data_IF_339444012895
#
_entry.id   IF_339444012895
#
_cell.length_a   1.000
_cell.length_b   1.000
_cell.length_c   1.000
_cell.angle_alpha   90.00
_cell.angle_beta   90.00
_cell.angle_gamma   90.00
#
_symmetry.space_group_name_H-M   'P 1'
#
loop_
_entity.id
_entity.type
_entity.pdbx_description
1 polymer ?
#
# COMPACT_ATOMS: atom_id res chain seq x y z
N UNK A 1 8.44 -16.28 4.11
CA UNK A 1 7.35 -15.89 4.72
C UNK A 1 5.77 -16.64 3.99
N UNK A 2 4.97 -15.93 4.16
CA UNK A 2 3.52 -16.82 4.12
C UNK A 2 3.44 -17.55 2.75
N UNK A 3 3.98 -16.71 1.65
CA UNK A 3 4.03 -17.32 0.05
C UNK A 3 4.83 -18.56 0.06
N UNK A 4 5.98 -18.31 0.53
CA UNK A 4 6.41 -19.85 0.37
C UNK A 4 6.06 -20.80 1.87
N UNK A 5 5.11 -20.93 2.79
CA UNK A 5 4.74 -21.53 3.31
C UNK A 5 3.35 -22.17 2.55
N UNK A 6 3.00 -21.70 1.62
CA UNK A 6 1.84 -22.44 0.77
C UNK A 6 2.19 -22.74 -0.59
N UNK A 7 3.62 -22.35 -0.95
CA UNK A 7 4.12 -23.09 -2.30
C UNK A 7 3.12 -22.03 -2.98
N UNK A 8 2.99 -20.71 -2.95
CA UNK A 8 2.01 -19.45 -3.63
C UNK A 8 3.21 -19.39 -5.19
N UNK A 9 2.88 -18.74 -6.34
CA UNK A 9 3.26 -18.24 -7.40
C UNK A 9 3.16 -16.61 -7.09
N UNK A 10 2.73 -16.11 -6.40
CA UNK A 10 2.59 -14.39 -6.01
C UNK A 10 1.13 -14.43 -5.63
N UNK A 11 0.77 -13.32 -5.08
CA UNK A 11 0.11 -12.19 -4.55
C UNK A 11 -0.40 -11.12 -5.11
N UNK A 12 -1.46 -10.63 -4.59
CA UNK A 12 -2.68 -9.74 -4.77
C UNK A 12 -2.50 -8.80 -3.73
N UNK A 13 -2.09 -6.96 -3.63
CA UNK A 13 -1.58 -6.17 -2.60
C UNK A 13 -2.41 -5.05 -2.93
N UNK A 14 -1.71 -3.98 -2.35
CA UNK A 14 -2.28 -2.72 -2.02
C UNK A 14 -1.35 -2.26 -3.53
N UNK A 15 -0.56 -2.67 -4.33
CA UNK A 15 -0.42 -2.42 -5.27
C UNK A 15 0.53 -1.54 -5.45
N UNK A 16 0.61 -0.20 -6.53
CA UNK A 16 1.93 0.49 -7.20
C UNK A 16 1.93 1.38 -6.26
N UNK A 17 0.92 1.80 -5.02
CA UNK A 17 1.48 2.55 -3.78
C UNK A 17 2.76 2.90 -3.64
N UNK A 18 3.69 1.49 -3.55
CA UNK A 18 4.45 1.15 -3.00
C UNK A 18 5.62 1.25 -4.16
N UNK A 19 5.52 1.99 -4.95
CA UNK A 19 6.11 1.56 -6.41
C UNK A 19 6.86 0.16 -6.88
N UNK A 20 8.48 0.58 -6.79
CA UNK A 20 8.97 -0.48 -6.96
C UNK A 20 9.16 -1.55 -5.73
N UNK A 21 8.81 -1.39 -4.58
CA UNK A 21 9.18 -1.99 -3.29
C UNK A 21 8.39 -3.20 -3.65
N UNK A 22 7.40 -3.61 -3.31
CA UNK A 22 6.57 -4.46 -3.94
C UNK A 22 7.11 -5.93 -4.90
N UNK A 23 7.98 -5.06 -6.29
CA UNK A 23 7.77 -6.28 -7.61
C UNK A 23 9.88 -6.09 -7.14
N UNK A 24 10.49 -5.92 -6.20
CA UNK A 24 11.70 -5.83 -5.73
C UNK A 24 11.64 -6.73 -4.50
N UNK A 25 10.73 -6.89 -3.81
CA UNK A 25 10.43 -7.58 -2.68
C UNK A 25 10.49 -8.90 -3.40
N UNK A 26 9.62 -9.56 -4.62
CA UNK A 26 9.78 -10.40 -5.08
C UNK A 26 10.74 -11.47 -5.82
N UNK A 27 10.87 -10.39 -6.26
CA UNK A 27 12.58 -10.30 -7.37
C UNK A 27 13.55 -10.91 -5.91
N UNK A 28 13.74 -10.58 -4.96
CA UNK A 28 14.87 -10.62 -4.05
C UNK A 28 14.55 -12.26 -3.21
N UNK A 29 13.10 -12.76 -3.33
CA UNK A 29 12.48 -13.58 -2.42
C UNK A 29 12.71 -14.84 -3.84
N UNK A 30 12.50 -14.77 -5.08
CA UNK A 30 12.98 -15.36 -6.24
C UNK A 30 14.77 -15.98 -6.21
N UNK A 31 15.89 -15.09 -5.73
CA UNK A 31 16.95 -14.93 -5.91
C UNK A 31 17.59 -15.28 -4.65
N UNK A 32 16.54 -15.53 -3.64
CA UNK A 32 17.21 -16.14 -2.23
C UNK A 32 17.55 -15.16 -1.42
N UNK A 33 17.45 -13.76 -1.71
CA UNK A 33 17.74 -12.78 -0.90
C UNK A 33 16.93 -12.23 0.06
N UNK A 34 17.18 -12.98 1.22
CA UNK A 34 15.67 -13.09 1.95
C UNK A 34 16.50 -11.29 3.14
N UNK A 35 17.04 -11.11 3.57
CA UNK A 35 17.35 -9.47 4.21
C UNK A 35 17.02 -8.84 3.16
N UNK A 36 17.56 -8.55 1.73
CA UNK A 36 16.94 -8.01 0.62
C UNK A 36 15.34 -7.39 0.97
N UNK A 37 15.00 -9.07 0.70
CA UNK A 37 13.42 -9.18 0.74
C UNK A 37 12.74 -8.79 1.84
N UNK A 38 13.35 -9.00 3.27
CA UNK A 38 12.45 -8.07 4.20
C UNK A 38 12.25 -6.82 4.32
N UNK A 39 13.84 -6.06 3.95
CA UNK A 39 13.91 -4.43 4.04
C UNK A 39 12.72 -3.87 2.92
N UNK A 40 12.79 -4.55 1.77
CA UNK A 40 11.53 -3.99 0.46
C UNK A 40 10.25 -4.21 1.58
N UNK A 41 10.30 -5.40 2.45
CA UNK A 41 8.61 -5.77 2.86
C UNK A 41 8.40 -4.74 4.08
N UNK A 42 9.28 -4.27 4.51
CA UNK A 42 8.97 -3.15 6.29
C UNK A 42 7.71 -2.38 5.32
N UNK A 43 8.00 -1.65 4.07
CA UNK A 43 7.40 -0.40 4.02
C UNK A 43 6.16 -1.08 3.36
N UNK A 44 5.64 -2.40 3.33
CA UNK A 44 4.30 -2.70 3.25
C UNK A 44 3.61 -2.86 4.43
N UNK A 45 4.21 -3.17 5.19
CA UNK A 45 3.66 -3.69 6.65
C UNK A 45 3.69 -2.73 7.26
N UNK A 46 4.27 -1.45 7.03
CA UNK A 46 3.48 -0.11 7.95
C UNK A 46 2.04 0.32 7.41
N UNK A 47 2.57 0.13 5.71
CA UNK A 47 0.86 0.70 4.95
C UNK A 47 -0.30 -0.28 5.60
N UNK A 48 0.04 -1.35 5.52
CA UNK A 48 -1.02 -2.22 6.37
C UNK A 48 -1.19 -1.73 7.67
N UNK A 49 -0.62 -1.25 8.67
CA UNK A 49 -0.68 -1.29 9.52
C UNK A 49 -1.37 0.09 10.04
N UNK A 50 -1.09 1.04 9.16
CA UNK A 50 -1.58 2.22 10.03
C UNK A 50 -2.55 2.62 8.75
N UNK A 51 -3.17 2.14 7.36
CA UNK A 51 -4.04 1.96 6.79
C UNK A 51 -5.25 1.56 7.11
N UNK A 52 -4.72 -0.16 7.04
CA UNK A 52 -5.93 -1.31 6.87
C UNK A 52 -6.30 -1.41 8.48
N UNK A 53 -6.70 -0.16 9.22
CA UNK A 53 -7.57 -0.40 10.03
C UNK A 53 -9.06 0.11 10.10
N UNK A 54 -10.11 0.01 10.88
CA UNK A 54 -11.04 -0.01 10.97
C UNK A 54 -11.33 1.72 11.16
N UNK A 55 -10.12 2.25 11.39
CA UNK A 55 -10.57 4.01 11.97
C UNK A 55 -9.98 4.51 9.92
N UNK A 56 -9.23 4.01 9.03
CA UNK A 56 -9.33 4.28 8.08
C UNK A 56 -9.69 3.82 6.81
N UNK A 57 -9.02 2.73 6.55
CA UNK A 57 -9.57 2.19 5.21
C UNK A 57 -11.15 1.35 5.68
N UNK A 58 -11.38 0.83 6.99
CA UNK A 58 -12.84 0.96 7.21
C UNK A 58 -13.76 1.57 6.98
N UNK A 59 -13.31 2.97 7.43
CA UNK A 59 -14.28 3.91 7.62
C UNK A 59 -14.80 4.16 6.68
N UNK A 60 -14.19 4.53 4.87
CA UNK A 60 -14.79 4.39 3.67
C UNK A 60 -14.92 2.89 3.26
N UNK A 61 -15.21 2.13 3.28
CA UNK A 61 -15.89 0.74 3.25
C UNK A 61 -14.76 -0.04 2.29
N UNK A 62 -13.77 0.54 1.85
CA UNK A 62 -12.97 -0.38 1.27
C UNK A 62 -11.72 0.38 0.94
N UNK A 63 -10.21 -0.09 0.32
CA UNK A 63 -9.21 0.47 0.17
C UNK A 63 -9.03 1.55 -1.26
N UNK A 64 -9.75 1.54 -2.03
CA UNK A 64 -9.31 2.06 -3.01
C UNK A 64 -9.54 3.54 -2.88
N UNK A 65 -10.84 3.92 -1.96
CA UNK A 65 -10.38 5.50 -1.35
C UNK A 65 -9.23 6.57 -1.56
N UNK A 66 -8.67 5.27 -0.03
CA UNK A 66 -6.99 5.82 0.46
C UNK A 66 -6.24 5.60 -0.59
N UNK A 67 -6.02 4.47 -1.18
CA UNK A 67 -5.09 4.21 -2.80
C UNK A 67 -5.24 5.09 -3.61
N UNK A 68 -6.17 5.67 -4.17
CA UNK A 68 -6.06 6.71 -5.37
C UNK A 68 -6.01 7.75 -4.57
N UNK A 69 -6.05 8.33 -3.49
CA UNK A 69 -5.71 9.45 -3.04
C UNK A 69 -4.30 9.54 -2.58
N UNK A 70 -4.01 8.44 -2.27
CA UNK A 70 -1.98 8.47 -2.43
C UNK A 70 -1.72 7.98 -3.31
N UNK A 71 -1.62 7.54 -4.52
CA UNK A 71 -1.62 7.33 -5.89
C UNK A 71 -1.42 9.04 -6.69
N UNK A 72 -2.20 9.70 -6.58
CA UNK A 72 -2.25 10.80 -6.61
C UNK A 72 -1.15 11.84 -6.21
N UNK A 73 -0.86 11.85 -5.25
CA UNK A 73 0.22 12.62 -3.95
C UNK A 73 1.38 11.70 -4.45
N UNK A 74 1.62 10.62 -4.89
CA UNK A 74 2.89 9.99 -5.82
C UNK A 74 2.69 10.77 -7.17
N UNK A 75 1.88 11.11 -7.74
CA UNK A 75 2.14 11.79 -9.18
C UNK A 75 1.67 11.06 -10.21
N UNK A 76 1.09 10.02 -9.65
CA UNK A 76 -0.17 9.12 -10.65
C UNK A 76 -1.03 9.77 -11.49
N UNK A 77 -1.42 10.13 -12.50
CA UNK A 77 -2.39 10.61 -13.17
C UNK A 77 -3.71 10.25 -12.74
N UNK A 78 -4.40 10.25 -11.85
CA UNK A 78 -5.83 9.27 -11.70
C UNK A 78 -6.02 9.74 -10.61
N UNK A 79 -7.73 10.31 -10.66
CA UNK A 79 -8.64 10.98 -10.13
C UNK A 79 -9.10 10.00 -8.78
N UNK A 80 -9.53 10.53 -7.59
CA UNK A 80 -9.81 9.81 -6.12
C UNK A 80 -10.87 9.35 -6.10
N UNK A 81 -11.61 9.77 -7.40
CA UNK A 81 -13.31 8.76 -7.04
C UNK A 81 -13.40 7.65 -6.99
N UNK A 82 -14.30 7.57 -6.19
CA UNK A 82 -14.55 6.07 -6.39
C UNK A 82 -16.27 5.76 -6.10
N UNK A 83 -16.72 4.40 -6.60
CA UNK A 83 -18.28 4.23 -7.16
C UNK A 83 -18.76 3.97 -5.07
N UNK A 84 -19.90 4.83 -5.35
CA UNK A 84 -20.76 3.77 -3.99
C UNK A 84 -21.09 2.32 -4.04
N UNK A 85 -20.99 1.98 -2.51
CA UNK A 85 -21.14 2.64 -1.32
C UNK A 85 -19.70 3.05 -0.86
N UNK A 86 -18.88 3.08 -1.90
CA UNK A 86 -17.26 3.18 -0.86
C UNK A 86 -17.27 4.69 -1.00
N UNK A 87 -17.23 5.19 -0.06
CA UNK A 87 -17.29 7.08 0.61
C UNK A 87 -15.47 7.20 -0.11
N UNK A 88 -15.43 8.60 -0.24
CA UNK A 88 -14.82 9.29 -0.60
C UNK A 88 -13.87 10.09 0.12
N UNK A 89 -12.59 9.77 0.65
CA UNK A 89 -11.34 10.03 1.49
C UNK A 89 -11.68 11.67 2.33
N UNK A 90 -12.18 11.86 3.59
CA UNK A 90 -12.20 13.58 3.48
C UNK A 90 -11.20 14.21 4.02
N UNK A 91 -11.24 15.46 3.71
CA UNK A 91 -9.61 16.41 3.60
C UNK A 91 -8.88 16.21 5.15
N UNK A 92 -9.73 15.41 6.61
CA UNK A 92 -9.20 15.51 7.96
C UNK A 92 -8.42 14.11 7.98
N UNK A 93 -8.48 13.21 6.89
CA UNK A 93 -7.54 11.90 6.53
C UNK A 93 -6.51 12.47 5.67
N UNK A 94 -6.42 13.19 5.23
CA UNK A 94 -5.66 13.66 3.70
C UNK A 94 -4.25 14.00 3.90
N UNK A 95 -4.04 14.56 5.03
CA UNK A 95 -2.64 14.88 5.77
C UNK A 95 -2.32 13.32 6.53
N UNK A 96 -2.84 12.69 6.85
CA UNK A 96 -2.54 11.48 7.31
C UNK A 96 -1.99 10.35 6.40
N UNK A 97 -2.82 10.38 5.50
CA UNK A 97 -2.21 9.46 4.21
C UNK A 97 -0.93 10.32 4.14
N UNK A 98 -0.58 11.74 3.93
CA UNK A 98 0.40 12.55 3.30
C UNK A 98 1.42 11.73 4.20
N UNK A 99 1.36 11.92 5.83
CA UNK A 99 2.43 11.98 6.50
C UNK A 99 2.92 10.87 6.43
N UNK A 100 2.06 9.36 6.28
CA UNK A 100 2.46 7.99 6.16
C UNK A 100 2.99 8.06 4.63
N UNK A 101 3.17 8.54 3.19
CA UNK A 101 3.83 8.42 2.68
C UNK A 101 5.30 9.42 2.78
N UNK A 102 5.44 10.39 3.40
CA UNK A 102 6.49 10.99 3.96
C UNK A 102 7.53 10.22 4.57
N UNK A 103 6.77 9.63 5.98
CA UNK A 103 8.12 8.46 6.75
C UNK A 103 7.98 7.67 5.95
N UNK A 104 7.68 7.15 4.99
CA UNK A 104 8.24 5.80 4.15
C UNK A 104 9.07 6.12 3.18
N UNK A 105 9.46 7.51 3.20
CA UNK A 105 9.82 7.86 1.55
C UNK A 105 9.40 7.77 0.33
N UNK A 106 8.25 7.93 0.17
CA UNK A 106 7.59 7.59 -1.38
C UNK A 106 7.17 8.65 -1.72
N UNK A 107 7.21 9.83 -1.06
CA UNK A 107 6.85 11.47 -1.61
C UNK A 107 8.13 12.20 -0.58
#
# INVERSE_FOLDING_TARGET
SLLQSVDGDGTIGAGGVLGRYQPDFYNHIWRGDIDAARACGQKDIQILQRWYTPELIGRYGSSPSVLKVAFKMRGVPVQPYVRRPILEVEDTEIDVIRQTLVDLELI
#
